data_IF_898060846143
#
_entry.id   IF_898060846143
#
_cell.length_a   1.000
_cell.length_b   1.000
_cell.length_c   1.000
_cell.angle_alpha   90.00
_cell.angle_beta   90.00
_cell.angle_gamma   90.00
#
_symmetry.space_group_name_H-M   'P 1'
#
loop_
_entity.id
_entity.type
_entity.pdbx_description
1 polymer ?
#
# COMPACT_ATOMS: atom_id res chain seq x y z
N UNK A 1 4.38 -10.92 17.63
CA UNK A 1 3.83 -11.09 16.55
C UNK A 1 4.44 -11.57 15.26
N UNK A 2 4.32 -12.53 14.62
CA UNK A 2 4.61 -13.03 13.17
C UNK A 2 4.68 -12.39 11.70
N UNK A 3 5.02 -12.03 11.06
CA UNK A 3 5.05 -11.31 9.69
C UNK A 3 3.83 -11.28 8.84
N UNK A 4 3.19 -12.77 9.11
CA UNK A 4 2.20 -13.11 8.24
C UNK A 4 0.87 -12.08 9.21
N UNK A 5 1.00 -12.72 10.62
CA UNK A 5 -0.14 -12.27 10.86
C UNK A 5 -0.32 -10.73 11.14
N UNK A 6 1.37 -9.82 11.08
CA UNK A 6 1.36 -8.01 10.83
C UNK A 6 0.57 -7.56 9.31
N UNK A 7 1.03 -8.63 7.80
CA UNK A 7 0.23 -8.34 6.97
C UNK A 7 -1.09 -8.38 7.23
N UNK A 8 -1.21 -9.52 8.10
CA UNK A 8 -3.35 -10.14 7.49
C UNK A 8 -3.82 -8.84 8.24
N UNK A 9 -3.03 -8.52 9.47
CA UNK A 9 -4.14 -7.54 10.24
C UNK A 9 -3.92 -6.19 9.43
N UNK A 10 -3.08 -5.66 9.01
CA UNK A 10 -2.65 -4.62 8.62
C UNK A 10 -4.04 -4.41 6.55
N UNK A 11 -3.92 -5.46 5.94
CA UNK A 11 -4.47 -5.76 4.96
C UNK A 11 -6.43 -5.82 5.57
N UNK A 12 -6.62 -6.17 6.96
CA UNK A 12 -7.80 -6.08 7.14
C UNK A 12 -8.44 -4.40 7.46
N UNK A 13 -7.36 -3.95 8.33
CA UNK A 13 -7.66 -2.46 8.66
C UNK A 13 -7.36 -1.53 7.35
N UNK A 14 -6.99 -1.82 6.45
CA UNK A 14 -7.31 -1.08 4.77
C UNK A 14 -8.35 -1.60 4.47
N UNK A 15 -8.84 -2.47 4.18
CA UNK A 15 -10.46 -3.07 3.69
C UNK A 15 -11.60 -2.40 4.46
N UNK A 16 -11.26 -2.46 6.00
CA UNK A 16 -12.03 -1.44 6.68
C UNK A 16 -11.87 0.02 6.61
N UNK A 17 -11.28 0.60 6.16
CA UNK A 17 -10.74 1.93 5.85
C UNK A 17 -11.39 2.20 4.43
N UNK A 18 -11.16 1.33 3.63
CA UNK A 18 -12.00 1.74 1.95
C UNK A 18 -13.53 1.76 2.40
N UNK A 19 -14.24 0.37 2.57
CA UNK A 19 -15.36 0.24 3.41
C UNK A 19 -16.33 1.64 3.88
N UNK A 20 -15.26 1.85 5.13
CA UNK A 20 -15.43 3.34 5.45
C UNK A 20 -15.43 4.48 5.16
N UNK A 21 -15.09 4.67 3.63
CA UNK A 21 -14.77 5.44 2.52
C UNK A 21 -13.71 6.92 3.30
N UNK A 22 -12.53 6.10 4.31
CA UNK A 22 -11.83 7.11 5.08
C UNK A 22 -10.67 6.80 4.07
N UNK A 23 -10.19 7.94 3.62
CA UNK A 23 -9.20 8.11 2.73
C UNK A 23 -7.72 8.04 2.92
N UNK A 24 -7.64 8.72 4.20
CA UNK A 24 -6.29 8.88 4.90
C UNK A 24 -5.62 7.70 5.45
N UNK A 25 -6.86 7.09 6.31
CA UNK A 25 -6.57 5.94 7.03
C UNK A 25 -6.41 4.80 5.95
N UNK A 26 -7.11 4.63 4.59
CA UNK A 26 -6.25 3.92 3.63
C UNK A 26 -5.22 4.36 2.89
N UNK A 27 -5.39 5.75 2.64
CA UNK A 27 -3.59 5.35 2.28
C UNK A 27 -2.42 5.33 3.43
N UNK A 28 -2.75 5.35 4.51
CA UNK A 28 -1.53 4.95 5.70
C UNK A 28 -1.53 3.54 5.98
N UNK A 29 -2.92 2.35 5.68
CA UNK A 29 -2.26 1.23 5.78
C UNK A 29 -2.25 0.49 4.82
N UNK A 30 -2.09 0.91 3.38
CA UNK A 30 -2.02 0.81 1.99
C UNK A 30 -0.27 0.74 1.93
N UNK A 31 0.02 2.27 2.51
CA UNK A 31 1.96 2.51 2.27
C UNK A 31 2.51 1.49 3.94
N UNK A 32 1.74 1.16 4.92
CA UNK A 32 2.12 0.27 5.86
C UNK A 32 2.44 -1.45 5.18
N UNK A 33 1.12 -1.86 4.43
CA UNK A 33 1.14 -2.86 3.99
C UNK A 33 2.33 -2.84 2.65
N UNK A 34 2.49 -2.51 2.09
CA UNK A 34 3.67 -2.34 0.96
C UNK A 34 4.85 -2.51 1.59
N UNK A 35 5.13 -1.60 2.77
CA UNK A 35 6.27 -1.87 3.67
C UNK A 35 6.23 -2.91 4.00
N UNK A 36 5.39 -3.57 4.64
CA UNK A 36 5.71 -4.63 5.24
C UNK A 36 6.29 -5.93 4.29
N UNK A 37 5.48 -5.65 2.91
CA UNK A 37 5.65 -6.84 2.06
C UNK A 37 6.93 -6.72 1.42
N UNK A 38 7.42 -5.51 1.09
CA UNK A 38 8.81 -4.79 0.86
C UNK A 38 10.15 -5.37 1.62
N UNK A 39 9.84 -4.98 2.87
CA UNK A 39 10.84 -5.28 3.60
C UNK A 39 10.76 -6.69 4.75
N UNK A 40 10.40 -7.80 4.08
CA UNK A 40 9.95 -8.81 4.80
C UNK A 40 10.98 -9.78 3.92
N UNK A 41 11.40 -11.52 4.63
CA UNK A 41 11.61 -12.70 3.80
C UNK A 41 10.51 -13.32 3.68
N UNK A 42 9.13 -12.67 3.47
CA UNK A 42 8.05 -13.43 3.25
C UNK A 42 8.32 -13.69 1.28
N UNK A 43 8.03 -14.58 1.04
CA UNK A 43 8.24 -15.17 -0.05
C UNK A 43 7.06 -13.91 -1.26
N UNK A 44 6.82 -13.99 -2.03
CA UNK A 44 5.59 -13.10 -3.18
C UNK A 44 4.92 -14.43 -3.06
N UNK A 45 4.59 -15.64 -3.24
CA UNK A 45 3.59 -16.53 -2.88
C UNK A 45 2.95 -16.38 -1.47
N UNK A 46 3.46 -16.17 -0.33
CA UNK A 46 3.24 -16.62 1.03
C UNK A 46 2.23 -15.16 0.63
N UNK A 47 2.92 -14.00 0.41
CA UNK A 47 1.95 -12.47 0.65
C UNK A 47 0.62 -12.67 0.04
N UNK A 48 0.45 -13.72 -0.94
CA UNK A 48 -0.46 -13.65 -2.00
C UNK A 48 -1.55 -14.46 -2.07
N UNK A 49 -1.37 -15.28 -0.91
CA UNK A 49 -2.10 -16.60 0.28
C UNK A 49 -2.87 -15.54 0.89
N UNK A 50 -2.50 -14.12 1.43
CA UNK A 50 -2.94 -13.03 2.36
C UNK A 50 -3.80 -11.93 1.91
N UNK A 51 -3.32 -11.53 1.03
CA UNK A 51 -3.39 -10.52 0.28
C UNK A 51 -3.50 -10.72 -1.19
N UNK A 52 -4.87 -9.87 -1.66
CA UNK A 52 -5.47 -10.02 -3.06
C UNK A 52 -4.21 -9.23 -3.94
N UNK A 53 -4.15 -10.17 -5.16
CA UNK A 53 -3.29 -9.00 -6.08
C UNK A 53 -3.40 -8.12 -6.78
N UNK A 54 -4.78 -7.40 -6.49
CA UNK A 54 -4.99 -6.29 -6.63
C UNK A 54 -4.40 -4.98 -5.23
N UNK A 55 -4.94 -5.43 -3.96
CA UNK A 55 -4.20 -4.73 -2.81
C UNK A 55 -2.96 -5.05 -2.67
N UNK A 56 -1.56 -6.43 -3.05
CA UNK A 56 -0.79 -6.26 -3.25
C UNK A 56 -0.06 -4.98 -3.92
N UNK A 57 -0.24 -4.99 -5.52
CA UNK A 57 -0.16 -3.76 -6.34
C UNK A 57 -0.26 -2.47 -5.70
N UNK A 58 -1.33 -2.37 -5.09
CA UNK A 58 -1.61 -0.82 -4.90
C UNK A 58 -0.67 -0.50 -3.71
N UNK A 59 -0.30 -1.36 -2.65
CA UNK A 59 0.10 -0.98 -1.24
C UNK A 59 1.42 -1.08 -1.89
N UNK A 60 2.07 -1.91 -2.77
CA UNK A 60 3.65 -1.52 -3.09
C UNK A 60 3.26 -0.21 -3.86
N UNK A 61 2.65 0.29 -4.70
CA UNK A 61 2.78 1.53 -5.27
C UNK A 61 3.20 2.45 -4.69
N UNK A 62 1.66 2.62 -3.76
CA UNK A 62 1.65 3.57 -2.24
C UNK A 62 3.01 3.67 -1.34
N UNK A 63 3.79 2.41 -1.22
CA UNK A 63 4.61 2.42 -0.16
C UNK A 63 5.73 3.67 -1.42
N UNK A 64 6.24 2.90 -1.82
CA UNK A 64 7.41 3.29 -3.37
C UNK A 64 6.93 5.41 -3.55
N UNK A 65 5.86 5.18 -4.16
CA UNK A 65 5.47 6.71 -4.03
C UNK A 65 5.69 7.72 -2.57
N UNK A 66 5.42 7.21 -1.34
CA UNK A 66 5.38 7.77 -0.84
C UNK A 66 6.39 7.33 0.18
N UNK A 67 7.66 6.59 0.06
CA UNK A 67 8.37 6.10 1.02
C UNK A 67 9.62 7.09 1.83
N UNK A 68 9.54 8.35 0.54
CA UNK A 68 10.76 9.39 0.79
C UNK A 68 10.22 10.10 1.91
N UNK A 69 8.95 10.17 1.56
CA UNK A 69 8.16 11.43 2.46
C UNK A 69 6.42 10.72 3.40
N UNK A 70 6.52 9.97 3.81
CA UNK A 70 5.16 9.53 4.43
C UNK A 70 4.54 10.53 4.96
N UNK A 71 4.79 11.35 5.66
CA UNK A 71 3.56 12.86 6.08
C UNK A 71 2.77 13.30 4.87
N UNK A 72 3.41 13.00 3.63
CA UNK A 72 2.47 13.63 2.75
C UNK A 72 1.49 13.06 2.64
N UNK A 73 1.18 11.75 2.61
CA UNK A 73 0.09 11.64 2.60
C UNK A 73 -1.00 12.39 3.49
N UNK A 74 -1.00 12.27 4.40
CA UNK A 74 -2.24 13.58 5.03
C UNK A 74 -1.88 14.95 4.51
N UNK A 75 -1.05 15.57 3.61
CA UNK A 75 -1.36 16.23 2.81
C UNK A 75 -1.68 16.02 1.39
N UNK A 76 -1.72 14.96 0.84
CA UNK A 76 -3.15 14.78 0.04
C UNK A 76 -4.80 15.11 0.36
N UNK A 77 -5.12 15.55 -1.04
CA UNK A 77 -6.44 16.34 -0.82
C UNK A 77 -7.10 15.09 -1.44
N UNK A 78 -7.10 14.90 -2.89
CA UNK A 78 -7.93 14.06 -3.71
C UNK A 78 -7.73 12.76 -3.76
N UNK A 79 -6.31 12.42 -3.63
CA UNK A 79 -5.31 10.59 -3.69
C UNK A 79 -6.19 10.14 -2.95
N UNK A 80 -6.52 8.92 -3.88
CA UNK A 80 -6.63 7.28 -3.03
C UNK A 80 -6.60 6.33 -3.74
N UNK A 81 -6.32 4.98 -3.35
CA UNK A 81 -5.81 4.11 -3.34
C UNK A 81 -6.10 3.71 -4.67
N UNK A 82 -7.36 4.17 -5.12
CA UNK A 82 -7.92 3.52 -6.52
C UNK A 82 -7.49 4.86 -7.55
N UNK A 83 -7.05 6.00 -7.13
CA UNK A 83 -6.11 6.85 -8.29
C UNK A 83 -4.70 5.91 -8.95
N UNK A 84 -4.29 5.92 -7.58
CA UNK A 84 -2.93 5.37 -7.33
C UNK A 84 -2.67 3.89 -8.82
N UNK A 85 -3.90 2.86 -8.06
CA UNK A 85 -3.97 2.17 -8.99
C UNK A 85 -4.13 2.41 -10.48
N UNK A 86 -4.98 3.31 -10.51
CA UNK A 86 -5.11 3.42 -12.34
C UNK A 86 -4.10 4.23 -12.56
N UNK A 87 -2.86 4.55 -11.87
CA UNK A 87 -1.56 5.25 -12.38
C UNK A 87 -1.38 3.74 -13.45
N UNK A 88 -0.71 4.66 -14.58
CA UNK A 88 0.33 3.53 -15.36
C UNK A 88 1.64 3.42 -15.12
N UNK A 89 2.38 2.27 -15.25
CA UNK A 89 3.54 2.00 -14.97
C UNK A 89 4.77 3.26 -15.19
N UNK A 90 4.69 4.35 -16.30
CA UNK A 90 5.25 5.37 -16.79
C UNK A 90 5.07 6.46 -15.39
N UNK A 91 3.81 6.76 -15.17
CA UNK A 91 3.55 7.73 -14.41
C UNK A 91 3.84 7.25 -12.76
N UNK A 92 3.91 6.13 -12.42
CA UNK A 92 4.61 5.64 -11.58
C UNK A 92 5.84 6.07 -11.02
N UNK A 93 7.00 5.72 -11.95
CA UNK A 93 8.27 5.80 -12.33
C UNK A 93 8.56 7.81 -11.97
N UNK A 94 7.29 8.03 -12.61
CA UNK A 94 7.89 9.69 -12.30
C UNK A 94 7.80 10.46 -10.71
N UNK A 95 7.18 9.68 -9.84
CA UNK A 95 6.90 9.67 -8.65
C UNK A 95 7.92 8.95 -7.64
N UNK A 96 8.26 8.34 -8.15
CA UNK A 96 9.32 7.52 -7.74
C UNK A 96 10.77 7.35 -7.37
N UNK A 97 11.73 7.53 -6.40
CA UNK A 97 13.02 7.52 -6.89
C UNK A 97 13.85 6.33 -7.84
N UNK A 98 13.44 5.19 -7.54
CA UNK A 98 14.35 4.32 -8.24
C UNK A 98 12.94 3.48 -8.43
N UNK A 99 12.88 2.20 -9.16
CA UNK A 99 12.35 1.11 -9.50
C UNK A 99 13.52 -0.07 -9.92
#
# INVERSE_FOLDING_TARGET
>A
MDDKTKIHVTYRYLLRAQRLKQRIPALVFAYFLGQLIEQKELTKKQVRQIVSEHYYWISVHVYYIFETNPIQIYCTINTTVNLIRSLKQNEIKQLVLEI
#
